data_IF_350696023715
#
_entry.id   IF_350696023715
#
_cell.length_a   1.000
_cell.length_b   1.000
_cell.length_c   1.000
_cell.angle_alpha   90.00
_cell.angle_beta   90.00
_cell.angle_gamma   90.00
#
_symmetry.space_group_name_H-M   'P 1'
#
loop_
_entity.id
_entity.type
_entity.pdbx_description
1 polymer ?
#
# COMPACT_ATOMS: atom_id res chain seq x y z
N UNK A 1 8.51 36.05 22.37
CA UNK A 1 8.31 34.87 21.99
C UNK A 1 7.27 35.10 20.62
N UNK A 2 7.73 35.01 19.59
CA UNK A 2 6.78 34.70 18.34
C UNK A 2 6.85 33.01 18.68
N UNK A 3 5.44 33.07 18.83
CA UNK A 3 4.92 31.62 17.89
C UNK A 3 4.84 31.82 16.53
N UNK A 4 6.03 31.29 16.31
CA UNK A 4 6.44 29.91 14.46
C UNK A 4 5.00 29.32 14.96
N UNK A 5 4.06 29.46 14.03
CA UNK A 5 3.01 28.71 14.07
C UNK A 5 3.64 27.70 12.93
N UNK A 6 4.30 27.20 12.68
CA UNK A 6 5.20 26.55 11.65
C UNK A 6 3.73 25.48 11.02
N UNK A 7 2.76 26.37 9.92
CA UNK A 7 1.89 25.85 9.23
C UNK A 7 2.73 24.11 8.32
N UNK A 8 2.30 23.13 8.97
CA UNK A 8 3.25 21.70 8.56
C UNK A 8 2.44 21.62 6.80
N UNK A 9 3.36 21.31 6.16
CA UNK A 9 2.72 20.91 5.03
C UNK A 9 1.76 19.94 5.08
N UNK A 10 0.64 19.60 4.02
CA UNK A 10 0.12 18.19 3.60
C UNK A 10 1.02 17.75 2.83
N UNK A 11 1.56 15.94 3.04
CA UNK A 11 2.36 15.47 2.36
C UNK A 11 1.45 14.06 1.56
N UNK A 12 1.32 14.46 0.44
CA UNK A 12 1.04 13.14 -0.48
C UNK A 12 1.60 12.59 -1.19
N UNK A 13 1.73 11.00 -0.73
CA UNK A 13 2.73 10.03 -1.10
C UNK A 13 2.02 9.67 -2.60
N UNK A 14 2.24 9.32 -3.99
CA UNK A 14 2.08 8.13 -4.75
C UNK A 14 2.84 7.66 -5.16
N UNK A 15 2.31 6.01 -5.04
CA UNK A 15 3.08 5.27 -5.50
C UNK A 15 2.49 4.55 -6.62
N UNK A 16 3.02 4.74 -7.66
CA UNK A 16 2.86 3.83 -8.64
C UNK A 16 3.13 2.54 -9.02
N UNK A 17 2.20 1.23 -9.42
CA UNK A 17 2.66 0.15 -9.61
C UNK A 17 2.77 0.05 -10.92
N UNK A 18 3.84 -1.11 -11.14
CA UNK A 18 3.85 -1.35 -13.05
C UNK A 18 4.58 -0.26 -13.96
N UNK A 19 4.79 1.14 -13.50
CA UNK A 19 5.11 2.45 -13.95
C UNK A 19 6.83 2.66 -14.76
N UNK A 20 7.11 2.70 -15.37
CA UNK A 20 8.49 2.11 -15.61
C UNK A 20 8.47 3.87 -16.38
N UNK A 21 10.20 4.07 -15.87
CA UNK A 21 10.65 5.32 -16.18
C UNK A 21 10.33 6.29 -17.51
N UNK A 22 10.47 5.38 -18.91
CA UNK A 22 10.12 6.21 -20.08
C UNK A 22 8.33 6.16 -20.00
N UNK A 23 7.98 5.81 -19.16
CA UNK A 23 6.01 5.62 -19.03
C UNK A 23 5.44 6.81 -19.36
N UNK A 24 6.68 8.23 -18.97
CA UNK A 24 5.88 9.46 -18.41
C UNK A 24 6.56 10.42 -19.42
N UNK A 25 5.59 11.30 -19.75
CA UNK A 25 6.40 12.72 -20.88
C UNK A 25 7.10 13.26 -20.85
N UNK A 26 7.21 13.70 -19.06
CA UNK A 26 8.04 14.62 -18.56
C UNK A 26 9.86 13.45 -18.61
N UNK A 27 9.19 12.37 -18.82
CA UNK A 27 10.54 11.65 -19.04
C UNK A 27 10.65 11.10 -20.46
N UNK A 28 10.03 11.27 -21.58
CA UNK A 28 10.18 11.09 -22.79
C UNK A 28 9.24 10.15 -23.22
N UNK A 29 8.08 9.79 -23.00
CA UNK A 29 6.70 9.06 -23.31
C UNK A 29 6.43 9.74 -24.67
N UNK A 30 5.64 9.14 -25.73
CA UNK A 30 5.98 9.82 -26.84
C UNK A 30 4.11 9.44 -27.43
N UNK A 31 3.70 8.28 -27.11
CA UNK A 31 2.21 7.75 -27.30
C UNK A 31 1.18 8.13 -26.08
N UNK A 32 1.80 8.37 -24.65
CA UNK A 32 0.80 8.68 -23.54
C UNK A 32 0.99 9.91 -23.20
N UNK A 33 -0.27 10.98 -22.61
CA UNK A 33 0.05 12.07 -22.15
C UNK A 33 -0.09 11.86 -20.77
N UNK A 34 0.57 12.77 -20.27
CA UNK A 34 0.66 13.01 -18.69
C UNK A 34 0.55 14.34 -17.88
N UNK A 35 -0.30 14.56 -18.59
CA UNK A 35 -0.36 16.67 -18.43
C UNK A 35 -0.55 16.74 -16.67
N UNK A 36 -0.92 16.43 -16.32
CA UNK A 36 -1.01 16.71 -14.53
C UNK A 36 0.60 16.55 -14.05
N UNK A 37 0.87 15.45 -14.29
CA UNK A 37 2.14 14.71 -14.06
C UNK A 37 3.60 15.49 -14.61
N UNK A 38 3.49 16.44 -15.68
CA UNK A 38 4.16 16.88 -16.32
C UNK A 38 3.90 18.40 -15.54
N UNK A 39 2.83 18.88 -14.86
CA UNK A 39 2.63 19.94 -14.88
C UNK A 39 3.51 19.94 -13.17
N UNK A 40 3.67 18.84 -12.52
CA UNK A 40 3.86 18.02 -11.05
C UNK A 40 5.73 18.82 -11.60
N UNK A 41 6.07 17.61 -12.53
CA UNK A 41 7.32 17.85 -12.90
C UNK A 41 8.00 19.15 -13.12
N UNK A 42 7.34 20.34 -13.70
CA UNK A 42 7.96 21.80 -14.38
C UNK A 42 7.31 22.57 -13.27
N UNK A 43 6.81 22.54 -11.43
CA UNK A 43 6.51 22.92 -10.69
C UNK A 43 7.50 22.51 -9.49
N UNK A 44 8.26 20.99 -9.27
CA UNK A 44 8.45 20.94 -8.47
C UNK A 44 10.24 20.35 -9.16
N UNK A 45 10.74 19.35 -8.38
CA UNK A 45 11.59 18.87 -8.46
C UNK A 45 11.61 17.43 -9.36
N UNK A 46 12.30 17.21 -10.34
CA UNK A 46 12.25 15.90 -11.27
C UNK A 46 13.38 15.50 -11.07
N UNK A 47 13.43 14.18 -10.59
CA UNK A 47 14.60 13.16 -10.24
C UNK A 47 15.16 12.28 -11.98
N UNK A 48 16.34 12.61 -12.31
CA UNK A 48 16.69 12.09 -13.41
C UNK A 48 17.42 10.50 -13.22
N UNK A 49 17.94 10.85 -11.92
CA UNK A 49 18.50 9.54 -11.24
C UNK A 49 17.99 8.87 -10.13
N UNK A 50 16.82 8.41 -10.42
CA UNK A 50 16.02 7.86 -9.05
C UNK A 50 15.54 6.16 -9.33
N UNK A 51 16.19 5.25 -8.24
CA UNK A 51 15.55 4.16 -8.39
C UNK A 51 14.71 3.60 -7.41
N UNK A 52 14.07 2.52 -7.71
CA UNK A 52 13.58 1.70 -6.94
C UNK A 52 14.03 1.07 -6.16
N UNK A 53 13.84 0.75 -4.95
CA UNK A 53 14.51 -0.60 -4.01
C UNK A 53 14.60 -2.16 -4.74
N UNK A 54 13.26 -2.08 -5.11
CA UNK A 54 13.01 -3.34 -6.08
C UNK A 54 12.29 -3.44 -7.08
N UNK A 55 12.70 -4.49 -7.95
CA UNK A 55 11.66 -4.30 -8.99
C UNK A 55 10.27 -4.77 -9.38
N UNK A 56 9.66 -5.78 -8.26
CA UNK A 56 8.46 -6.21 -7.81
C UNK A 56 7.72 -5.24 -6.69
N UNK A 57 6.34 -5.69 -6.25
CA UNK A 57 5.64 -5.07 -5.65
C UNK A 57 5.98 -4.94 -3.93
N UNK A 58 5.40 -5.96 -3.37
CA UNK A 58 5.87 -6.55 -2.20
C UNK A 58 7.46 -5.94 -1.29
N UNK A 59 8.50 -6.40 -2.37
CA UNK A 59 10.08 -5.78 -1.69
C UNK A 59 9.91 -4.59 -1.44
N UNK A 60 8.91 -3.83 -2.79
CA UNK A 60 9.38 -2.29 -3.06
C UNK A 60 8.55 -1.66 -1.84
N UNK A 61 7.51 -1.85 -1.74
CA UNK A 61 6.35 -1.22 -0.43
C UNK A 61 7.14 -1.35 0.42
N UNK A 62 7.18 -2.68 1.03
CA UNK A 62 8.33 -2.89 2.19
C UNK A 62 9.00 -1.63 2.75
N UNK A 63 10.19 -1.86 1.68
CA UNK A 63 11.72 -1.09 2.03
C UNK A 63 10.65 0.62 1.92
N UNK A 64 10.23 1.16 0.88
CA UNK A 64 9.59 2.41 1.12
C UNK A 64 8.75 2.87 2.64
N UNK A 65 7.99 1.63 3.40
CA UNK A 65 7.42 1.97 4.40
C UNK A 65 8.45 2.02 5.21
N UNK A 66 9.40 1.59 5.15
CA UNK A 66 10.14 0.94 6.55
C UNK A 66 11.46 1.42 6.53
N UNK A 67 11.92 2.27 5.42
CA UNK A 67 13.36 2.30 5.48
C UNK A 67 14.33 1.18 4.78
N UNK A 68 13.99 0.05 5.19
CA UNK A 68 14.72 -1.40 5.24
C UNK A 68 14.78 -1.69 3.67
N UNK A 69 15.86 -2.16 2.95
CA UNK A 69 15.87 -2.88 2.47
C UNK A 69 15.23 -3.96 2.49
N UNK A 70 14.31 -5.04 1.94
CA UNK A 70 13.15 -5.93 1.58
C UNK A 70 14.47 -7.40 1.50
N UNK A 71 15.50 -7.19 0.92
CA UNK A 71 16.30 -8.44 0.93
C UNK A 71 17.37 -8.97 2.05
N UNK A 72 17.04 -7.86 2.78
CA UNK A 72 17.54 -8.16 4.24
C UNK A 72 16.81 -9.03 5.24
N UNK A 73 15.52 -9.13 5.03
CA UNK A 73 14.22 -9.84 5.48
C UNK A 73 13.80 -10.71 4.90
N UNK A 74 14.22 -12.37 5.63
CA UNK A 74 13.22 -13.31 4.77
C UNK A 74 11.93 -12.94 4.96
N UNK A 75 10.94 -13.90 3.67
CA UNK A 75 9.55 -13.97 3.72
C UNK A 75 8.93 -12.24 2.84
N UNK A 76 10.34 -11.35 2.53
CA UNK A 76 9.19 -10.28 1.69
C UNK A 76 9.45 -10.28 0.12
N UNK A 77 9.42 -11.37 -0.23
CA UNK A 77 8.97 -11.99 -1.54
C UNK A 77 7.32 -11.51 -1.36
N UNK A 78 7.45 -11.79 -2.99
CA UNK A 78 5.44 -11.32 -3.55
C UNK A 78 4.81 -11.64 -3.28
N UNK A 79 3.98 -11.47 -1.89
CA UNK A 79 3.37 -11.61 -1.32
C UNK A 79 2.09 -12.46 -2.30
N UNK A 80 1.60 -13.34 -1.63
CA UNK A 80 0.27 -14.03 -1.71
C UNK A 80 -0.96 -13.20 -1.37
N UNK A 81 -1.97 -13.59 -1.78
CA UNK A 81 -3.11 -12.99 -1.04
C UNK A 81 -3.99 -12.85 0.24
N UNK A 82 -3.29 -13.95 0.60
CA UNK A 82 -3.59 -14.08 2.39
C UNK A 82 -2.44 -14.60 2.98
N UNK A 83 -1.52 -13.68 2.26
CA UNK A 83 -0.60 -13.04 3.44
C UNK A 83 -0.66 -12.91 4.73
N UNK A 84 -0.22 -13.00 5.83
CA UNK A 84 0.01 -12.24 6.59
C UNK A 84 0.58 -11.40 7.03
N UNK A 85 0.39 -10.45 7.51
CA UNK A 85 1.80 -9.18 7.71
C UNK A 85 2.78 -9.06 7.69
N UNK A 86 3.41 -8.81 6.98
CA UNK A 86 4.63 -8.70 6.38
C UNK A 86 5.43 -7.69 7.37
N UNK A 87 4.94 -6.83 7.44
CA UNK A 87 5.80 -5.57 8.65
C UNK A 87 4.75 -5.43 9.68
N UNK A 88 5.75 -5.83 10.90
CA UNK A 88 4.67 -6.27 12.05
C UNK A 88 4.45 -4.86 12.98
N UNK A 89 3.64 -4.92 13.89
CA UNK A 89 3.03 -4.06 14.59
C UNK A 89 4.19 -2.97 15.26
N UNK A 90 5.03 -3.96 15.99
CA UNK A 90 6.30 -3.54 16.18
C UNK A 90 6.87 -2.32 15.06
N UNK A 91 7.31 -2.79 14.00
CA UNK A 91 8.14 -2.23 13.04
C UNK A 91 7.79 -1.07 13.24
N UNK A 92 8.60 0.01 13.38
CA UNK A 92 8.40 1.53 13.41
C UNK A 92 8.14 1.86 11.55
N UNK A 93 7.54 2.80 11.25
CA UNK A 93 6.77 2.35 9.97
C UNK A 93 7.00 4.22 9.30
N UNK A 94 6.77 4.53 8.17
CA UNK A 94 6.81 5.76 7.81
C UNK A 94 5.69 6.67 8.50
N UNK A 95 4.15 6.00 8.16
CA UNK A 95 3.05 6.26 9.14
C UNK A 95 3.19 6.49 10.47
N UNK A 96 4.30 6.13 11.04
CA UNK A 96 4.68 5.91 12.58
C UNK A 96 5.36 7.90 12.88
N UNK A 97 5.92 7.43 11.84
CA UNK A 97 6.67 8.74 11.71
C UNK A 97 6.03 10.00 11.83
N UNK A 98 4.90 10.18 10.29
CA UNK A 98 4.25 11.28 10.61
C UNK A 98 3.45 11.47 11.44
N UNK A 99 2.88 10.12 11.97
CA UNK A 99 1.83 10.13 13.34
C UNK A 99 2.22 10.90 14.45
N UNK A 100 3.70 10.23 14.62
CA UNK A 100 4.41 11.22 15.88
C UNK A 100 5.04 12.65 15.71
N UNK A 101 4.55 12.40 14.48
CA UNK A 101 5.04 14.48 14.06
C UNK A 101 3.19 14.98 14.40
N UNK A 102 2.55 14.46 14.84
CA UNK A 102 1.18 14.95 14.76
C UNK A 102 0.54 14.94 13.46
N UNK A 103 0.56 14.30 12.23
CA UNK A 103 -0.09 14.28 10.86
C UNK A 103 -1.05 13.16 11.46
N UNK A 104 -2.34 13.36 10.55
CA UNK A 104 -3.43 11.95 10.43
C UNK A 104 -2.86 11.52 9.27
N UNK A 105 -2.95 10.36 9.19
CA UNK A 105 -2.66 9.43 8.06
C UNK A 105 -3.19 8.66 7.45
N UNK A 106 -3.30 8.11 6.21
CA UNK A 106 -4.29 7.66 5.36
C UNK A 106 -3.58 6.85 4.16
N UNK A 107 -4.22 5.64 3.71
CA UNK A 107 -3.11 4.97 3.25
C UNK A 107 -4.65 4.14 2.27
N UNK A 108 -4.64 4.79 1.02
CA UNK A 108 -5.72 3.87 -0.15
C UNK A 108 -5.04 3.16 -1.34
N UNK A 109 -5.47 2.20 -2.02
CA UNK A 109 -5.07 1.51 -3.12
C UNK A 109 -4.27 0.01 -2.37
N UNK A 110 -4.08 -0.28 -3.32
CA UNK A 110 -3.30 -1.74 -3.31
C UNK A 110 -2.19 -1.91 -2.25
N UNK A 111 -2.39 -2.93 -1.23
CA UNK A 111 -1.85 -3.33 0.06
C UNK A 111 -0.11 -4.08 -0.76
N UNK A 112 -0.81 -5.61 -0.54
CA UNK A 112 0.21 -6.45 -0.86
C UNK A 112 1.74 -6.44 -0.07
N UNK A 113 1.46 -6.26 1.45
CA UNK A 113 2.27 -6.28 2.34
C UNK A 113 1.26 -7.53 3.28
N UNK A 114 0.62 -8.22 2.81
CA UNK A 114 -0.30 -9.15 3.97
C UNK A 114 -0.77 -8.63 5.27
N UNK A 115 -2.07 -9.18 5.23
CA UNK A 115 -2.82 -8.71 6.66
C UNK A 115 -3.11 -9.95 7.58
N UNK A 116 -3.92 -9.36 8.60
CA UNK A 116 -4.36 -10.11 9.74
C UNK A 116 -2.36 -11.08 10.70
N UNK A 117 -2.89 -11.53 11.55
CA UNK A 117 -1.64 -12.39 12.14
C UNK A 117 -0.37 -13.53 11.58
N UNK A 118 -1.87 -14.49 10.53
CA UNK A 118 -1.36 -15.66 9.70
C UNK A 118 -1.64 -15.77 8.99
N UNK A 119 -0.42 -16.47 7.67
CA UNK A 119 -0.83 -16.63 6.52
C UNK A 119 -1.77 -17.96 6.24
N UNK A 120 -2.70 -17.24 5.28
CA UNK A 120 -3.58 -18.38 4.64
C UNK A 120 -4.60 -18.81 5.68
N UNK A 121 -4.94 -17.60 6.82
CA UNK A 121 -6.07 -17.83 8.07
C UNK A 121 -6.95 -16.59 8.12
N UNK A 122 -6.92 -15.85 7.02
CA UNK A 122 -7.61 -14.66 7.17
C UNK A 122 -8.92 -14.78 7.05
N UNK A 123 -10.04 -14.68 7.83
CA UNK A 123 -11.65 -14.66 7.83
C UNK A 123 -12.29 -13.30 7.22
N UNK A 124 -12.39 -13.35 5.98
CA UNK A 124 -12.92 -12.19 5.48
C UNK A 124 -14.24 -11.62 5.55
N UNK A 125 -15.04 -12.49 6.37
CA UNK A 125 -16.01 -12.43 6.87
C UNK A 125 -16.01 -11.51 8.47
N UNK A 126 -15.05 -11.56 9.35
CA UNK A 126 -14.71 -10.72 10.46
C UNK A 126 -13.84 -9.26 10.37
N UNK A 127 -13.78 -8.71 11.35
CA UNK A 127 -12.32 -7.84 11.30
C UNK A 127 -11.17 -8.92 11.54
N UNK A 128 -10.23 -8.13 10.94
CA UNK A 128 -8.77 -8.80 10.70
C UNK A 128 -8.37 -8.53 12.24
N UNK A 129 -7.92 -9.65 12.06
CA UNK A 129 -6.31 -9.95 13.91
C UNK A 129 -5.47 -8.60 13.43
N UNK A 130 -5.07 -8.05 12.67
CA UNK A 130 -4.39 -6.85 12.18
C UNK A 130 -4.17 -6.53 11.04
N UNK A 131 -4.18 -5.09 11.18
CA UNK A 131 -4.49 -4.22 9.90
C UNK A 131 -3.48 -2.93 10.29
N UNK A 132 -3.81 -1.93 8.68
CA UNK A 132 -2.81 -0.46 8.18
C UNK A 132 -2.92 -0.29 10.10
N UNK A 133 -4.06 0.01 10.88
CA UNK A 133 -4.64 1.08 12.19
C UNK A 133 -3.15 0.09 13.05
N UNK A 134 -2.51 -0.74 12.96
CA UNK A 134 -1.63 -1.64 13.51
C UNK A 134 -0.22 -0.81 13.30
N UNK A 135 -0.20 -0.35 12.29
CA UNK A 135 1.35 -0.01 11.24
C UNK A 135 1.42 1.70 11.46
N UNK A 136 0.23 2.59 12.11
CA UNK A 136 0.26 3.60 11.97
C UNK A 136 -0.47 4.72 11.81
N UNK A 137 -1.33 3.74 10.20
CA UNK A 137 -2.75 4.68 9.62
C UNK A 137 -3.34 5.21 10.73
N UNK A 138 -4.38 5.94 10.46
CA UNK A 138 -5.41 6.19 11.45
C UNK A 138 -6.28 5.63 10.53
N UNK A 139 -6.56 5.92 8.95
CA UNK A 139 -7.44 5.24 7.85
C UNK A 139 -6.48 4.90 6.71
N UNK A 140 -6.92 3.69 6.62
CA UNK A 140 -7.02 2.88 5.41
C UNK A 140 -8.25 2.49 4.52
N UNK A 141 -8.34 2.57 2.80
CA UNK A 141 -9.22 1.62 2.55
C UNK A 141 -8.33 1.18 1.00
N UNK A 142 -8.26 -0.38 0.95
CA UNK A 142 -7.17 -0.43 0.66
C UNK A 142 -7.94 -1.87 0.05
N UNK A 143 -6.87 -2.25 -0.74
CA UNK A 143 -7.24 -3.88 -1.95
C UNK A 143 -5.93 -4.80 -1.18
N UNK A 144 -6.23 -5.63 -0.20
CA UNK A 144 -5.51 -6.77 0.43
C UNK A 144 -4.26 -7.25 -0.51
N UNK A 145 -3.91 -7.61 -1.49
CA UNK A 145 -3.17 -7.73 -2.84
C UNK A 145 -3.10 -6.81 -3.90
N UNK A 146 -3.64 -7.26 -4.93
CA UNK A 146 -4.01 -6.82 -5.77
C UNK A 146 -5.32 -6.92 -6.93
N UNK A 147 -5.58 -6.48 -7.99
CA UNK A 147 -7.04 -6.61 -8.62
C UNK A 147 -6.88 -7.89 -8.89
N UNK A 148 -5.66 -8.79 -9.40
CA UNK A 148 -5.75 -9.92 -10.30
C UNK A 148 -5.43 -11.31 -9.20
N UNK A 149 -5.67 -10.91 -7.70
CA UNK A 149 -5.53 -11.91 -6.54
C UNK A 149 -6.78 -12.01 -5.70
N UNK A 150 -6.99 -12.70 -5.40
CA UNK A 150 -8.20 -12.95 -4.67
C UNK A 150 -8.11 -13.03 -2.91
N UNK A 151 -8.60 -12.31 -2.22
CA UNK A 151 -9.78 -12.00 -1.99
C UNK A 151 -9.92 -9.95 -3.21
N UNK A 152 -10.87 -9.93 -4.51
CA UNK A 152 -10.88 -8.82 -5.14
C UNK A 152 -11.73 -8.18 -4.51
N UNK A 153 -11.28 -7.88 -3.16
CA UNK A 153 -12.19 -6.50 -2.32
C UNK A 153 -11.57 -5.51 -1.75
N UNK A 154 -12.48 -4.37 -1.00
CA UNK A 154 -12.07 -3.47 -0.38
C UNK A 154 -11.90 -3.49 0.91
N UNK A 155 -11.02 -3.20 1.52
CA UNK A 155 -11.07 -3.82 3.11
C UNK A 155 -10.76 -2.07 3.83
N UNK A 156 -11.33 -1.74 3.98
CA UNK A 156 -11.41 -0.44 5.09
C UNK A 156 -10.87 -0.68 6.65
N UNK A 157 -10.13 -0.02 7.24
CA UNK A 157 -10.21 -0.09 8.44
C UNK A 157 -10.28 -1.25 9.26
N UNK A 158 -9.68 -2.81 8.17
CA UNK A 158 -9.25 -4.02 8.53
C UNK A 158 -10.60 -4.96 8.35
N UNK A 159 -11.59 -4.45 8.09
CA UNK A 159 -13.00 -4.74 7.87
C UNK A 159 -13.11 -4.90 6.25
N UNK A 160 -13.55 -5.76 5.34
CA UNK A 160 -14.48 -5.93 4.05
C UNK A 160 -15.13 -5.07 3.94
N UNK A 161 -15.13 -3.63 3.21
CA UNK A 161 -15.88 -2.73 3.23
C UNK A 161 -17.12 -3.00 2.40
N UNK A 162 -18.41 -3.04 3.05
CA UNK A 162 -19.79 -3.04 3.09
C UNK A 162 -20.26 -4.31 2.75
N UNK A 163 -19.10 -5.01 4.08
CA UNK A 163 -19.59 -6.20 4.20
C UNK A 163 -21.12 -6.55 4.48
N UNK A 164 -21.56 -8.06 3.63
CA UNK A 164 -23.33 -8.34 4.34
C UNK A 164 -23.21 -9.63 4.53
N UNK A 165 -23.39 -9.63 5.93
CA UNK A 165 -23.24 -11.08 6.81
C UNK A 165 -24.55 -12.16 6.17
N UNK A 166 -25.59 -11.33 4.85
CA UNK A 166 -26.24 -12.23 5.01
C UNK A 166 -26.05 -13.13 3.60
N UNK A 167 -24.85 -12.18 2.97
CA UNK A 167 -24.24 -13.23 1.51
C UNK A 167 -22.91 -13.08 2.28
N UNK A 168 -22.43 -13.95 2.82
CA UNK A 168 -20.34 -14.62 3.14
C UNK A 168 -19.63 -14.63 1.98
N UNK A 169 -18.67 -14.07 2.56
CA UNK A 169 -17.55 -14.11 1.37
C UNK A 169 -16.91 -15.74 1.74
N UNK A 170 -16.49 -16.11 0.22
CA UNK A 170 -16.16 -17.13 -0.05
C UNK A 170 -14.62 -17.01 -1.19
N UNK A 171 -13.52 -17.26 -0.41
CA UNK A 171 -12.38 -17.49 -1.06
C UNK A 171 -11.78 -18.71 -1.09
N UNK A 172 -11.54 -19.12 -2.86
CA UNK A 172 -10.50 -20.30 -3.03
C UNK A 172 -9.25 -19.49 -3.69
N UNK A 173 -8.11 -20.36 -2.92
CA UNK A 173 -6.97 -19.91 -3.41
C UNK A 173 -5.97 -20.60 -4.32
N UNK A 174 -7.02 -22.04 -4.98
CA UNK A 174 -6.51 -23.31 -5.33
C UNK A 174 -7.30 -23.52 -6.76
N UNK A 175 -8.58 -23.43 -6.81
CA UNK A 175 -9.67 -23.66 -7.64
C UNK A 175 -10.75 -22.60 -7.48
N UNK A 176 -11.22 -22.83 -8.85
CA UNK A 176 -12.57 -21.80 -9.39
C UNK A 176 -13.50 -22.72 -8.63
N UNK A 177 -14.70 -21.77 -8.09
CA UNK A 177 -15.88 -22.16 -7.85
C UNK A 177 -16.92 -22.98 -8.78
N UNK A 178 -17.47 -24.45 -8.63
CA UNK A 178 -18.22 -24.72 -9.62
C UNK A 178 -19.48 -23.50 -9.96
N UNK A 179 -19.42 -23.60 -11.69
CA UNK A 179 -20.09 -22.54 -12.42
C UNK A 179 -19.91 -21.30 -12.88
N UNK A 180 -18.05 -20.92 -12.59
CA UNK A 180 -17.67 -19.67 -12.73
C UNK A 180 -16.55 -20.11 -14.15
#
# INVERSE_FOLDING_TARGET
NKNQNTDKPNVIFIYADDLGYGDLECYGAKNVQTPNVNRLASEGIRFINAHATAATSTPSRYSMLTGEYAWRKPGTDVAAGNAGMIIRPEQYTMADMFKSSGYATGAFGKWHLGLGDKTAQQDWNAPLSASLGDLGFDYSYIMAATADRVPCVFIENGQVANYDPSAPIEVSYIKNFPGE
#
